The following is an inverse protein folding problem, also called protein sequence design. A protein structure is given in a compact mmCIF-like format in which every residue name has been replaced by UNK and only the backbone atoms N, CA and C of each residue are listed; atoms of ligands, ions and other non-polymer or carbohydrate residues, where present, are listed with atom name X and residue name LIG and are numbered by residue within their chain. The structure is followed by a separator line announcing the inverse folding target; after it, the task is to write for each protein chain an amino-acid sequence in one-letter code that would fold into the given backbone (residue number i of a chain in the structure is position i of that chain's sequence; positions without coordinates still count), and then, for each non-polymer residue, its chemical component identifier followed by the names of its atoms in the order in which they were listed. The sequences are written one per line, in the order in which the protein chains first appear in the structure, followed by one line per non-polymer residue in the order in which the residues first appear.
data_IF_713651797031
#
_entry.id   IF_713651797031
#
_cell.length_a   1.000
_cell.length_b   1.000
_cell.length_c   1.000
_cell.angle_alpha   90.00
_cell.angle_beta   90.00
_cell.angle_gamma   90.00
#
_symmetry.space_group_name_H-M   'P 1'
#
loop_
_entity.id
_entity.type
_entity.pdbx_description
1 polymer ?
#
# COMPACT_ATOMS: atom_id res chain seq x y z
N UNK A 1 53.59 -4.41 29.83
CA UNK A 1 52.36 -3.25 29.78
C UNK A 1 52.27 -2.76 28.27
N UNK A 2 52.22 -3.74 27.23
CA UNK A 2 51.39 -4.08 25.82
C UNK A 2 50.47 -4.84 25.27
N UNK A 3 50.00 -5.46 26.49
CA UNK A 3 48.85 -6.51 25.85
C UNK A 3 47.07 -6.01 26.49
N UNK A 4 46.78 -4.76 26.58
CA UNK A 4 45.77 -4.37 27.63
C UNK A 4 45.07 -3.76 26.50
N UNK A 5 45.82 -3.20 25.46
CA UNK A 5 44.94 -2.37 24.01
C UNK A 5 44.34 -2.94 23.50
N UNK A 6 44.69 -4.61 22.79
CA UNK A 6 43.85 -5.38 21.77
C UNK A 6 42.81 -6.51 22.06
N UNK A 7 42.73 -6.11 23.53
CA UNK A 7 41.29 -6.30 23.83
C UNK A 7 40.03 -5.61 24.06
N UNK A 8 40.25 -4.17 24.25
CA UNK A 8 39.37 -3.38 23.82
C UNK A 8 38.34 -3.27 22.58
N UNK A 9 39.35 -3.74 21.32
CA UNK A 9 38.13 -3.50 19.60
C UNK A 9 37.97 -4.71 19.45
N UNK A 10 37.98 -5.69 19.93
CA UNK A 10 37.00 -6.60 19.99
C UNK A 10 35.72 -6.55 20.30
N UNK A 11 35.17 -5.47 21.21
CA UNK A 11 33.62 -5.57 22.07
C UNK A 11 32.96 -4.71 21.11
N UNK A 12 33.54 -3.75 20.20
CA UNK A 12 32.72 -2.62 19.39
C UNK A 12 31.84 -3.26 18.39
N UNK A 13 32.10 -4.52 17.71
CA UNK A 13 31.50 -5.06 16.52
C UNK A 13 30.08 -6.00 16.74
N UNK A 14 29.69 -6.08 18.08
CA UNK A 14 28.21 -6.85 17.54
C UNK A 14 27.03 -5.77 18.33
N UNK A 15 26.67 -4.84 18.07
CA UNK A 15 25.62 -4.13 18.14
C UNK A 15 24.55 -3.83 16.76
N UNK A 16 24.98 -4.54 15.52
CA UNK A 16 23.87 -4.63 14.16
C UNK A 16 22.48 -5.52 14.65
N UNK A 17 22.01 -5.75 15.76
CA UNK A 17 20.96 -6.39 15.36
C UNK A 17 19.76 -5.46 14.89
N UNK A 18 19.36 -5.28 13.92
CA UNK A 18 18.47 -4.45 13.21
C UNK A 18 17.35 -5.42 13.40
N UNK A 19 16.20 -4.56 13.35
CA UNK A 19 15.02 -5.48 13.86
C UNK A 19 14.74 -5.50 12.61
N UNK A 20 14.83 -6.08 12.12
CA UNK A 20 14.27 -6.66 10.13
C UNK A 20 12.87 -7.09 10.88
N UNK A 21 11.74 -6.21 10.90
CA UNK A 21 10.71 -6.42 11.02
C UNK A 21 9.75 -7.33 9.64
N UNK A 22 9.70 -8.43 9.75
CA UNK A 22 8.97 -9.40 8.92
C UNK A 22 7.82 -8.81 8.43
N UNK A 23 7.97 -9.08 6.91
CA UNK A 23 6.38 -8.51 6.80
C UNK A 23 5.56 -9.23 6.65
N UNK A 24 4.37 -8.71 6.72
CA UNK A 24 3.02 -9.68 6.97
C UNK A 24 2.84 -10.53 5.91
N UNK A 25 2.62 -11.49 5.76
CA UNK A 25 2.73 -12.44 4.84
C UNK A 25 1.24 -12.42 4.71
N UNK A 26 0.58 -12.88 3.09
CA UNK A 26 -0.50 -12.82 2.61
C UNK A 26 -1.78 -13.88 3.49
N UNK A 27 -2.74 -13.20 4.23
CA UNK A 27 -3.89 -13.80 5.01
C UNK A 27 -5.32 -14.72 4.13
N UNK A 28 -5.96 -15.61 3.61
CA UNK A 28 -6.44 -15.98 3.34
C UNK A 28 -7.74 -16.23 3.79
N UNK A 29 -9.15 -15.43 3.05
CA UNK A 29 -10.46 -16.07 4.27
C UNK A 29 -10.43 -17.80 4.56
N UNK A 30 -10.84 -17.72 6.15
CA UNK A 30 -11.20 -18.75 6.64
C UNK A 30 -12.55 -19.66 5.43
N UNK A 31 -12.66 -21.15 5.17
CA UNK A 31 -14.04 -21.27 4.87
C UNK A 31 -15.30 -20.67 5.59
N UNK A 32 -16.19 -20.13 4.69
CA UNK A 32 -17.65 -19.52 4.69
C UNK A 32 -17.64 -18.26 5.63
N UNK A 33 -15.76 -17.55 5.83
CA UNK A 33 -16.00 -16.42 6.46
C UNK A 33 -16.66 -15.35 6.23
N UNK A 34 -17.49 -15.76 5.06
CA UNK A 34 -18.36 -14.49 3.79
C UNK A 34 -19.71 -14.55 4.06
N UNK A 35 -20.72 -14.74 5.03
CA UNK A 35 -21.80 -14.99 5.25
C UNK A 35 -22.60 -14.26 6.20
N UNK A 36 -24.09 -14.19 6.04
CA UNK A 36 -25.30 -13.78 6.57
C UNK A 36 -24.91 -13.94 8.36
N UNK A 37 -24.07 -14.82 8.95
CA UNK A 37 -23.74 -14.89 9.97
C UNK A 37 -22.46 -14.52 10.54
N UNK A 38 -21.81 -13.80 9.83
CA UNK A 38 -20.40 -13.27 10.01
C UNK A 38 -20.47 -12.09 11.08
N UNK A 39 -20.79 -11.86 10.73
CA UNK A 39 -21.17 -10.34 12.15
C UNK A 39 -21.35 -8.80 11.15
N UNK A 40 -21.13 -8.04 11.36
CA UNK A 40 -21.20 -6.60 11.09
C UNK A 40 -20.03 -6.28 10.41
N UNK A 41 -20.01 -6.02 9.04
CA UNK A 41 -18.45 -5.12 8.28
C UNK A 41 -18.63 -3.75 8.07
N UNK A 42 -17.67 -3.12 8.30
CA UNK A 42 -17.59 -2.00 7.91
C UNK A 42 -16.50 -1.74 6.87
N UNK A 43 -16.93 -1.01 5.69
CA UNK A 43 -15.56 -0.93 4.39
C UNK A 43 -15.49 0.62 4.43
N UNK A 44 -13.72 0.78 5.30
CA UNK A 44 -12.94 2.12 5.25
C UNK A 44 -12.21 2.13 4.31
N UNK A 45 -11.63 2.88 3.84
CA UNK A 45 -10.37 3.50 2.97
C UNK A 45 -9.44 4.48 3.49
N UNK A 46 -8.46 4.53 3.44
CA UNK A 46 -7.45 5.35 3.74
C UNK A 46 -7.40 6.97 2.75
N UNK A 47 -7.19 8.16 2.93
CA UNK A 47 -7.22 9.01 1.78
C UNK A 47 -5.95 8.62 0.93
N UNK A 48 -6.65 8.82 -0.35
CA UNK A 48 -5.49 8.37 -1.64
C UNK A 48 -4.77 9.16 -1.26
N UNK A 49 -3.39 8.44 -2.18
CA UNK A 49 -1.80 9.59 -2.51
C UNK A 49 -2.13 9.92 -3.68
N UNK A 50 -1.41 11.22 -3.59
CA UNK A 50 -1.23 12.17 -4.75
C UNK A 50 -0.77 11.17 -5.73
N UNK A 51 -1.16 11.46 -7.37
CA UNK A 51 -0.71 10.51 -8.22
C UNK A 51 0.31 11.26 -8.45
N UNK A 52 1.53 10.75 -8.06
CA UNK A 52 3.31 10.99 -8.26
C UNK A 52 4.08 10.49 -8.98
N UNK A 53 5.70 10.18 -9.26
CA UNK A 53 6.68 10.05 -9.41
C UNK A 53 7.52 9.77 -8.57
N UNK A 54 7.72 8.42 -8.46
CA UNK A 54 9.04 8.47 -7.90
C UNK A 54 10.16 7.69 -8.65
N UNK A 55 11.15 8.09 -8.03
CA UNK A 55 12.56 7.76 -8.50
C UNK A 55 13.79 6.49 -7.06
N UNK A 56 13.36 5.50 -7.35
CA UNK A 56 13.86 4.39 -6.05
C UNK A 56 15.45 4.63 -6.90
N UNK A 57 16.64 4.30 -5.61
CA UNK A 57 18.02 4.23 -5.80
C UNK A 57 18.90 5.72 -6.62
N UNK A 58 17.81 6.93 -6.40
CA UNK A 58 18.36 7.95 -6.37
C UNK A 58 18.75 8.49 -5.20
N UNK A 59 20.02 7.86 -4.41
CA UNK A 59 19.50 7.84 -2.36
C UNK A 59 20.08 9.16 -2.14
N UNK A 60 20.36 9.82 -2.55
CA UNK A 60 21.34 11.00 -2.24
C UNK A 60 20.79 12.58 -2.74
N UNK A 61 20.31 13.65 -2.18
CA UNK A 61 19.77 14.51 -2.16
C UNK A 61 20.33 14.94 -3.71
N UNK A 62 21.04 15.21 -4.03
CA UNK A 62 21.83 15.59 -5.11
C UNK A 62 21.20 14.67 -6.34
N UNK A 63 21.33 13.28 -5.83
CA UNK A 63 21.14 12.38 -6.83
C UNK A 63 19.14 12.24 -7.24
N UNK A 64 18.67 12.58 -6.38
CA UNK A 64 17.29 13.03 -6.33
C UNK A 64 16.85 14.16 -7.12
N UNK A 65 17.26 15.55 -6.69
CA UNK A 65 16.87 16.37 -7.39
C UNK A 65 17.88 16.49 -9.26
N UNK A 66 18.56 15.74 -9.56
CA UNK A 66 19.12 14.85 -10.79
C UNK A 66 18.20 14.65 -11.68
N UNK A 67 17.79 13.68 -10.89
CA UNK A 67 16.25 12.59 -11.22
C UNK A 67 15.01 13.67 -11.65
N UNK A 68 14.69 14.37 -10.73
CA UNK A 68 13.29 14.94 -10.78
C UNK A 68 13.49 16.13 -11.69
N UNK A 69 14.99 16.86 -11.78
CA UNK A 69 14.80 17.33 -13.03
C UNK A 69 14.79 16.98 -14.23
N UNK A 70 15.53 15.50 -14.46
CA UNK A 70 15.67 15.22 -15.83
C UNK A 70 13.95 14.42 -16.23
N UNK A 71 13.30 14.22 -15.02
CA UNK A 71 12.04 13.55 -15.43
C UNK A 71 10.97 14.53 -15.02
N UNK A 72 11.39 16.21 -15.38
CA UNK A 72 9.95 17.23 -14.63
C UNK A 72 8.35 17.37 -15.50
N UNK A 73 9.30 16.86 -17.36
CA UNK A 73 7.82 17.02 -17.76
C UNK A 73 7.19 15.58 -17.34
N UNK A 74 7.49 14.54 -17.42
CA UNK A 74 6.74 13.46 -16.84
C UNK A 74 6.11 13.70 -15.39
N UNK A 75 6.97 14.17 -14.55
CA UNK A 75 6.20 14.66 -13.32
C UNK A 75 4.77 15.84 -13.16
N UNK A 76 5.23 16.24 -14.21
CA UNK A 76 4.04 17.36 -14.49
C UNK A 76 2.58 16.76 -15.26
N UNK A 77 3.27 15.86 -15.74
CA UNK A 77 2.22 15.36 -16.64
C UNK A 77 1.11 14.31 -15.42
N UNK A 78 2.21 13.48 -14.81
CA UNK A 78 1.79 12.74 -13.60
C UNK A 78 0.44 13.15 -12.73
N UNK A 79 1.25 14.46 -12.48
CA UNK A 79 0.14 15.35 -11.92
C UNK A 79 -1.10 16.11 -12.55
N UNK A 80 -1.91 15.71 -13.61
CA UNK A 80 -2.48 15.65 -14.12
C UNK A 80 -3.40 14.42 -14.31
N UNK A 81 -2.92 13.24 -14.36
CA UNK A 81 -3.74 11.97 -14.03
C UNK A 81 -4.82 11.90 -13.12
N UNK A 82 -5.94 11.54 -12.91
CA UNK A 82 -6.41 10.84 -12.53
C UNK A 82 -6.81 9.63 -11.83
N UNK A 83 -7.06 9.77 -10.36
CA UNK A 83 -7.02 8.07 -9.85
C UNK A 83 -8.06 7.80 -8.79
N UNK A 84 -9.13 9.20 -9.44
CA UNK A 84 -10.69 9.29 -8.33
C UNK A 84 -11.60 8.13 -8.32
N UNK A 85 -11.09 7.17 -9.37
CA UNK A 85 -11.68 5.97 -9.38
C UNK A 85 -12.06 4.96 -8.51
N UNK A 86 -10.55 4.99 -7.99
CA UNK A 86 -10.10 3.90 -6.67
C UNK A 86 -11.13 4.43 -5.50
N UNK A 87 -11.55 5.77 -5.48
CA UNK A 87 -13.02 5.62 -4.14
C UNK A 87 -14.03 5.28 -4.72
N UNK A 88 -14.25 4.18 -5.80
CA UNK A 88 -15.25 3.34 -5.87
C UNK A 88 -15.14 2.04 -5.34
N UNK A 89 -14.22 1.65 -4.64
CA UNK A 89 -13.33 0.72 -4.08
C UNK A 89 -14.20 0.49 -2.94
N UNK A 90 -14.30 1.50 -2.27
CA UNK A 90 -15.37 0.94 -0.76
C UNK A 90 -16.92 0.86 -0.95
N UNK A 91 -17.31 1.12 -2.28
CA UNK A 91 -18.96 0.52 -2.86
C UNK A 91 -18.75 -0.92 -3.09
N UNK A 92 -18.01 -0.53 -3.86
CA UNK A 92 -17.85 -1.78 -4.97
C UNK A 92 -17.83 -3.49 -4.16
N UNK A 93 -16.60 -2.77 -3.04
CA UNK A 93 -16.63 -3.86 -2.18
C UNK A 93 -18.01 -4.41 -1.29
N UNK A 94 -18.24 -3.09 -0.74
CA UNK A 94 -19.71 -3.54 -0.09
C UNK A 94 -21.08 -4.02 -1.13
N UNK A 95 -21.30 -3.70 -2.24
CA UNK A 95 -21.73 -4.57 -2.52
C UNK A 95 -21.84 -5.86 -2.89
N UNK A 96 -20.63 -6.46 -2.70
CA UNK A 96 -20.04 -8.20 -3.44
C UNK A 96 -20.46 -8.43 -2.05
N UNK A 97 -19.93 -7.96 -0.90
CA UNK A 97 -20.40 -8.81 0.87
C UNK A 97 -21.37 -8.00 0.69
N UNK A 98 -22.71 -7.78 0.67
CA UNK A 98 -24.14 -7.53 0.57
C UNK A 98 -24.95 -8.95 -0.48
N UNK A 99 -24.23 -8.95 -1.68
CA UNK A 99 -24.53 -10.33 -2.78
C UNK A 99 -24.23 -11.30 -2.02
N UNK A 100 -23.30 -11.83 -0.97
CA UNK A 100 -22.75 -12.63 -0.23
C UNK A 100 -24.02 -12.67 1.08
N UNK A 101 -25.06 -12.03 1.87
CA UNK A 101 -25.85 -11.35 2.53
C UNK A 101 -24.97 -10.94 3.69
N UNK A 102 -24.04 -10.61 3.63
CA UNK A 102 -23.57 -10.26 4.73
C UNK A 102 -24.26 -8.48 5.03
N UNK A 103 -24.27 -8.17 6.29
CA UNK A 103 -24.44 -6.77 6.49
C UNK A 103 -23.05 -5.53 6.70
N UNK A 104 -23.17 -4.66 5.53
CA UNK A 104 -22.44 -3.88 5.34
C UNK A 104 -22.91 -2.57 5.94
N UNK A 105 -21.64 -1.91 6.55
CA UNK A 105 -21.99 -0.10 6.33
C UNK A 105 -20.75 0.40 5.76
N UNK A 106 -20.88 1.11 4.69
CA UNK A 106 -19.55 1.94 4.02
C UNK A 106 -19.55 2.98 4.89
N UNK A 107 -17.93 2.95 5.64
CA UNK A 107 -17.28 4.40 6.61
C UNK A 107 -17.34 5.79 5.23
N UNK A 108 -18.08 6.56 5.53
CA UNK A 108 -17.66 8.02 4.71
C UNK A 108 -16.79 8.58 5.19
N UNK A 109 -16.25 8.63 5.94
CA UNK A 109 -14.51 9.41 6.34
C UNK A 109 -13.62 8.89 6.01
N UNK A 110 -12.25 9.24 5.98
CA UNK A 110 -10.81 8.74 5.44
C UNK A 110 -10.86 8.06 6.94
N UNK A 111 -10.17 6.79 6.57
CA UNK A 111 -9.54 6.31 7.89
C UNK A 111 -8.22 6.70 8.08
N UNK A 112 -7.89 7.34 9.11
CA UNK A 112 -6.11 7.29 9.41
C UNK A 112 -5.97 6.77 10.37
N UNK A 113 -5.04 5.49 9.69
CA UNK A 113 -4.50 5.02 10.82
C UNK A 113 -3.00 4.92 11.19
N UNK A 114 -2.44 6.44 11.10
CA UNK A 114 -1.30 6.58 11.87
C UNK A 114 -2.08 7.24 12.69
N UNK A 115 -2.93 7.57 13.17
CA UNK A 115 -3.41 8.04 14.74
C UNK A 115 -4.28 6.81 15.25
N UNK A 116 -4.37 5.49 14.47
CA UNK A 116 -4.48 4.51 15.65
C UNK A 116 -3.34 4.22 16.68
N UNK A 117 -3.03 3.84 18.28
CA UNK A 117 -2.04 3.63 18.60
C UNK A 117 -1.61 2.01 18.42
N UNK A 118 -0.34 1.83 18.82
CA UNK A 118 0.71 0.39 17.97
C UNK A 118 0.12 -0.45 18.70
N UNK A 119 -0.32 -1.63 18.41
CA UNK A 119 -0.53 -2.52 18.97
C UNK A 119 0.38 -3.77 19.89
N UNK A 120 -0.32 -3.67 20.96
CA UNK A 120 1.40 -4.40 22.19
C UNK A 120 1.13 -5.49 22.09
N UNK A 121 -0.12 -6.19 21.71
CA UNK A 121 -0.60 -7.98 21.76
C UNK A 121 0.59 -8.35 20.49
N UNK A 122 1.28 -10.10 20.45
CA UNK A 122 1.87 -10.47 19.87
C UNK A 122 1.14 -11.51 19.24
N UNK A 123 1.74 -12.10 18.22
CA UNK A 123 1.11 -12.98 17.79
C UNK A 123 1.26 -13.55 16.10
N UNK A 124 0.55 -14.31 15.44
CA UNK A 124 0.90 -14.55 13.94
C UNK A 124 -0.57 -13.41 13.35
N UNK A 125 -0.49 -13.18 12.20
CA UNK A 125 -1.33 -12.63 11.28
C UNK A 125 -2.35 -11.14 12.34
N UNK A 126 -1.61 -10.48 13.74
CA UNK A 126 -2.04 -9.53 14.24
C UNK A 126 -1.81 -8.01 13.31
N UNK A 127 -2.73 -7.12 13.57
CA UNK A 127 -3.09 -5.49 12.86
C UNK A 127 -1.64 -5.21 13.99
N UNK A 128 -0.31 -4.59 13.04
CA UNK A 128 0.84 -3.62 14.09
C UNK A 128 -0.04 -2.74 14.99
N UNK A 129 -1.10 -1.55 14.00
CA UNK A 129 -2.38 -0.89 14.91
C UNK A 129 -3.12 -1.31 15.54
N UNK A 130 -4.05 -0.53 16.87
CA UNK A 130 -5.40 -1.24 17.11
C UNK A 130 -6.19 -0.64 16.87
N UNK A 131 -7.29 -1.21 16.03
CA UNK A 131 -8.00 -1.35 15.75
C UNK A 131 -9.80 -1.70 16.34
N UNK A 132 -9.07 -1.99 17.55
CA UNK A 132 -10.49 -2.28 18.39
C UNK A 132 -11.59 -1.12 18.58
N UNK A 133 -10.62 -0.47 18.90
CA UNK A 133 -11.88 0.85 19.13
C UNK A 133 -12.48 1.51 18.21
N UNK A 134 -12.19 0.71 16.98
CA UNK A 134 -13.52 1.03 15.62
C UNK A 134 -14.86 0.70 16.32
N UNK A 135 -14.46 -0.51 16.83
CA UNK A 135 -15.67 -1.32 16.76
C UNK A 135 -17.09 -0.70 17.34
N UNK A 136 -16.85 -0.09 18.44
CA UNK A 136 -17.78 0.74 18.93
C UNK A 136 -18.15 2.19 18.42
N UNK A 137 -17.16 2.43 17.54
CA UNK A 137 -16.92 3.63 16.94
C UNK A 137 -18.33 3.64 15.51
N UNK A 138 -17.81 2.84 14.97
CA UNK A 138 -18.45 2.18 13.49
C UNK A 138 -19.57 1.27 13.82
N UNK A 139 -19.84 0.44 15.04
CA UNK A 139 -20.94 -0.55 15.59
C UNK A 139 -20.39 -2.07 14.37
N UNK A 140 -19.86 -2.28 14.20
CA UNK A 140 -19.07 -3.62 13.48
C UNK A 140 -17.97 -4.07 13.91
N UNK A 141 -18.13 -5.78 13.66
CA UNK A 141 -17.46 -6.48 13.79
C UNK A 141 -15.92 -6.82 13.29
N UNK A 142 -16.19 -6.54 11.85
CA UNK A 142 -15.29 -6.56 11.22
C UNK A 142 -14.77 -5.07 10.33
N UNK A 143 -13.43 -4.83 9.71
CA UNK A 143 -13.16 -3.87 9.44
C UNK A 143 -12.60 -4.14 7.93
N UNK A 144 -12.85 -3.99 6.83
CA UNK A 144 -12.31 -4.23 5.19
C UNK A 144 -11.16 -2.85 5.93
N UNK A 145 -10.31 -2.75 5.31
CA UNK A 145 -9.74 -1.49 5.31
C UNK A 145 -8.68 -1.61 3.92
N UNK A 146 -8.92 -0.66 2.64
CA UNK A 146 -8.37 -0.31 2.03
C UNK A 146 -7.16 0.85 1.97
N UNK A 147 -6.04 0.23 1.66
CA UNK A 147 -4.80 1.24 1.98
C UNK A 147 -4.13 1.32 0.12
N UNK A 148 -4.23 2.58 -0.31
CA UNK A 148 -3.30 2.76 -1.51
C UNK A 148 -2.24 3.79 -0.96
N UNK A 149 -1.15 2.99 -0.96
CA UNK A 149 -0.02 3.49 -0.47
C UNK A 149 1.08 4.47 -1.12
N UNK A 150 0.61 4.39 -2.72
CA UNK A 150 1.40 4.96 -4.34
C UNK A 150 0.73 4.42 -5.14
N UNK A 151 0.67 5.37 -6.39
CA UNK A 151 0.02 5.21 -7.76
C UNK A 151 0.71 6.89 -8.10
N UNK A 152 1.23 5.90 -9.76
CA UNK A 152 1.77 6.93 -10.58
C UNK A 152 2.99 6.43 -10.97
N UNK A 153 4.13 7.14 -11.76
CA UNK A 153 5.52 6.14 -11.91
C UNK A 153 6.78 5.92 -11.35
N UNK A 154 7.03 5.48 -11.99
CA UNK A 154 8.40 4.71 -11.02
C UNK A 154 9.26 5.20 -12.05
N UNK A 155 10.54 5.42 -11.52
CA UNK A 155 12.01 5.27 -12.84
C UNK A 155 12.99 4.66 -11.96
N UNK A 156 13.04 3.80 -12.26
CA UNK A 156 14.42 3.11 -10.94
C UNK A 156 15.84 3.75 -11.78
N UNK A 157 16.48 4.25 -10.36
CA UNK A 157 17.52 5.23 -10.48
C UNK A 157 19.28 4.11 -9.71
N UNK A 158 19.96 3.72 -10.43
CA UNK A 158 21.87 3.65 -9.56
C UNK A 158 22.20 5.16 -9.73
N UNK A 159 21.72 6.11 -8.06
CA UNK A 159 22.36 7.22 -8.18
C UNK A 159 22.00 8.42 -9.13
N UNK A 160 22.86 8.84 -10.14
CA UNK A 160 22.59 9.70 -11.01
C UNK A 160 21.84 9.47 -12.21
N UNK A 161 22.11 7.70 -12.85
CA UNK A 161 21.95 7.11 -13.50
C UNK A 161 20.69 6.40 -13.38
N UNK A 162 19.36 6.47 -14.76
CA UNK A 162 18.17 6.21 -14.55
C UNK A 162 18.53 4.48 -15.11
N UNK A 163 18.21 3.39 -14.20
CA UNK A 163 18.85 2.38 -14.58
C UNK A 163 17.39 1.31 -15.85
N UNK A 164 16.28 2.16 -16.48
CA UNK A 164 15.04 1.55 -16.69
C UNK A 164 14.12 2.83 -17.41
N UNK A 165 13.49 2.49 -18.29
CA UNK A 165 11.93 3.53 -18.34
C UNK A 165 11.25 3.54 -17.28
N UNK A 166 10.55 4.57 -17.03
CA UNK A 166 9.45 4.71 -16.37
C UNK A 166 8.38 3.25 -16.40
N UNK A 167 7.76 3.15 -15.12
CA UNK A 167 6.74 2.30 -15.74
C UNK A 167 5.51 2.33 -14.40
N UNK A 168 4.26 2.27 -15.24
CA UNK A 168 3.13 2.67 -14.17
C UNK A 168 2.90 1.82 -12.96
N UNK A 169 2.55 2.15 -11.72
CA UNK A 169 2.61 1.49 -10.66
C UNK A 169 1.41 2.24 -9.76
N UNK A 170 0.77 0.99 -8.98
CA UNK A 170 -0.04 1.18 -8.06
C UNK A 170 0.16 0.10 -6.82
N UNK A 171 0.72 0.71 -6.02
CA UNK A 171 1.02 0.02 -4.89
C UNK A 171 0.01 0.26 -3.14
N UNK A 172 -0.34 -0.82 -2.52
CA UNK A 172 -1.45 -0.70 -1.24
C UNK A 172 -1.41 -2.24 -0.66
N UNK A 173 -2.31 -2.38 0.33
CA UNK A 173 -2.74 -3.15 1.12
C UNK A 173 -4.38 -3.33 0.90
N UNK A 174 -4.81 -4.54 0.70
CA UNK A 174 -6.40 -4.90 1.56
C UNK A 174 -6.23 -5.97 2.47
N UNK A 175 -7.48 -5.21 3.65
CA UNK A 175 -7.07 -6.00 4.69
C UNK A 175 -8.82 -6.35 5.26
N UNK A 176 -8.98 -7.43 6.09
CA UNK A 176 -10.57 -7.51 6.70
C UNK A 176 -9.90 -7.73 8.21
N UNK A 177 -10.17 -6.98 9.48
CA UNK A 177 -9.22 -6.95 10.91
C UNK A 177 -10.74 -7.14 11.59
N UNK A 178 -10.30 -8.38 12.52
CA UNK A 178 -11.42 -8.48 13.24
C UNK A 178 -10.95 -7.68 14.55
N UNK A 179 -12.31 -6.96 14.94
CA UNK A 179 -11.87 -5.65 15.90
C UNK A 179 -12.31 -6.20 17.15
N UNK A 180 -12.50 -7.72 17.25
CA UNK A 180 -12.39 -8.01 18.59
C UNK A 180 -10.87 -8.38 19.03
N UNK A 181 -10.35 -8.97 17.78
CA UNK A 181 -8.54 -9.94 18.21
C UNK A 181 -7.62 -8.67 17.70
N UNK A 182 -8.28 -8.24 17.41
CA UNK A 182 -6.97 -7.17 16.44
C UNK A 182 -6.08 -8.18 15.34
N UNK A 183 -6.55 -9.26 14.94
CA UNK A 183 -6.43 -10.14 13.70
C UNK A 183 -6.69 -9.97 12.52
N UNK A 184 -5.83 -10.42 11.73
CA UNK A 184 -6.09 -10.42 9.90
C UNK A 184 -7.26 -11.24 10.15
N UNK A 185 -8.02 -11.31 9.63
CA UNK A 185 -9.19 -12.66 8.67
C UNK A 185 -8.54 -12.45 7.41
N UNK A 186 -8.27 -11.77 6.46
CA UNK A 186 -7.95 -11.52 5.36
C UNK A 186 -6.56 -10.70 5.78
N UNK A 187 -6.29 -10.59 4.51
CA UNK A 187 -4.56 -9.65 4.10
C UNK A 187 -3.89 -10.10 2.78
N UNK A 188 -3.75 -9.03 2.10
CA UNK A 188 -3.40 -8.86 0.64
C UNK A 188 -2.68 -7.67 0.55
N UNK A 189 -1.56 -7.47 -0.08
CA UNK A 189 -0.66 -6.56 -0.64
C UNK A 189 -0.78 -6.52 -2.09
N UNK A 190 -0.67 -5.42 -2.63
CA UNK A 190 -1.70 -5.50 -3.84
C UNK A 190 -0.12 -4.46 -4.57
N UNK A 191 0.56 -4.89 -5.67
CA UNK A 191 1.47 -4.35 -6.29
C UNK A 191 1.66 -4.35 -7.73
N UNK A 192 0.74 -3.41 -8.75
CA UNK A 192 0.34 -3.62 -9.63
C UNK A 192 1.53 -2.72 -10.48
N UNK A 193 2.27 -3.24 -11.73
CA UNK A 193 3.30 -2.53 -12.57
C UNK A 193 3.07 -2.78 -13.86
N UNK A 194 3.21 -1.43 -14.91
CA UNK A 194 2.88 -1.82 -15.93
C UNK A 194 3.90 -0.94 -17.19
N UNK A 195 4.57 -1.44 -18.00
CA UNK A 195 5.59 -0.29 -18.55
C UNK A 195 4.75 0.06 -20.00
N UNK A 196 4.79 1.25 -20.58
CA UNK A 196 4.64 1.25 -21.97
C UNK A 196 4.53 0.47 -22.86
N UNK A 197 3.46 0.56 -23.69
CA UNK A 197 3.68 -0.20 -25.06
C UNK A 197 4.24 0.57 -26.01
N UNK A 198 5.35 0.33 -26.42
CA UNK A 198 6.11 1.34 -27.33
C UNK A 198 7.36 2.52 -26.59
N UNK A 199 7.30 3.32 -27.32
CA UNK A 199 8.18 4.51 -27.01
C UNK A 199 7.59 5.59 -25.36
N UNK A 200 8.16 5.41 -24.30
CA UNK A 200 7.55 5.82 -23.43
C UNK A 200 7.62 7.01 -23.30
N UNK A 201 8.49 7.90 -23.85
CA UNK A 201 8.17 9.31 -23.66
C UNK A 201 8.02 9.84 -25.36
N UNK A 202 7.23 9.26 -25.91
CA UNK A 202 6.17 9.40 -27.26
C UNK A 202 5.40 11.06 -26.91
N UNK A 203 5.17 11.98 -27.88
CA UNK A 203 4.55 12.96 -27.55
C UNK A 203 3.12 13.27 -28.59
N UNK A 204 2.52 13.67 -28.41
CA UNK A 204 2.11 14.67 -26.82
C UNK A 204 1.68 14.06 -25.59
N UNK A 205 2.05 14.11 -24.69
CA UNK A 205 1.53 13.81 -23.19
C UNK A 205 1.79 12.54 -22.75
N UNK A 206 2.79 11.57 -23.25
CA UNK A 206 3.50 10.08 -22.84
C UNK A 206 2.15 9.05 -23.31
N UNK A 207 1.44 9.28 -24.43
CA UNK A 207 0.16 8.35 -24.55
C UNK A 207 0.47 6.95 -23.95
N UNK A 208 1.54 6.53 -24.37
CA UNK A 208 1.97 5.24 -24.07
C UNK A 208 1.69 4.49 -22.63
N UNK A 209 2.77 5.91 -21.82
CA UNK A 209 2.73 5.77 -20.15
C UNK A 209 1.10 5.78 -19.47
N UNK A 210 0.69 6.87 -20.15
CA UNK A 210 -0.59 7.56 -19.86
C UNK A 210 -2.12 5.80 -19.85
N UNK A 211 -1.69 5.10 -20.88
CA UNK A 211 -2.48 4.03 -20.78
C UNK A 211 -2.26 2.79 -19.77
N UNK A 212 -0.40 2.99 -19.81
CA UNK A 212 -0.29 1.76 -18.90
C UNK A 212 -0.73 2.52 -17.75
N UNK A 213 -0.65 3.22 -17.16
CA UNK A 213 -1.39 3.69 -15.87
C UNK A 213 -2.42 3.85 -15.30
N UNK A 214 -3.33 3.96 -16.54
CA UNK A 214 -5.24 3.25 -16.04
C UNK A 214 -5.23 2.09 -16.15
N UNK A 215 -4.21 1.01 -17.14
CA UNK A 215 -4.60 -0.15 -17.11
C UNK A 215 -4.30 -0.45 -15.60
N UNK A 216 -2.93 0.05 -15.35
CA UNK A 216 -2.50 -0.52 -13.91
C UNK A 216 -3.35 -0.04 -12.61
N UNK A 217 -4.37 0.92 -12.86
CA UNK A 217 -5.76 1.54 -11.92
C UNK A 217 -6.12 0.71 -11.55
N UNK A 218 -6.97 -0.14 -13.34
CA UNK A 218 -8.02 -0.72 -12.66
C UNK A 218 -7.67 -2.10 -12.61
N UNK A 219 -6.45 -2.94 -13.53
CA UNK A 219 -6.26 -4.05 -12.86
C UNK A 219 -5.44 -3.68 -11.02
N UNK A 220 -5.19 -2.84 -10.16
CA UNK A 220 -5.65 -2.56 -9.09
C UNK A 220 -7.08 -2.86 -8.24
N UNK A 221 -7.86 -1.86 -8.90
CA UNK A 221 -9.39 -2.09 -8.47
C UNK A 221 -9.75 -3.51 -8.70
N UNK A 222 -9.47 -4.48 -9.26
CA UNK A 222 -9.98 -5.73 -9.84
C UNK A 222 -9.00 -6.24 -8.45
N UNK A 223 -7.88 -6.44 -8.42
CA UNK A 223 -7.08 -7.16 -7.56
C UNK A 223 -7.43 -6.97 -5.89
N UNK A 224 -8.10 -5.79 -5.73
CA UNK A 224 -8.72 -5.21 -4.66
C UNK A 224 -9.96 -5.44 -4.39
N UNK A 225 -10.87 -6.03 -5.34
CA UNK A 225 -12.19 -6.46 -5.27
C UNK A 225 -12.64 -8.22 -5.24
N UNK A 226 -11.76 -9.16 -6.23
CA UNK A 226 -11.35 -10.06 -6.26
C UNK A 226 -11.84 -10.85 -5.15
N UNK A 227 -11.08 -11.13 -4.04
CA UNK A 227 -11.75 -11.97 -2.68
C UNK A 227 -12.64 -11.44 -2.33
N UNK A 228 -13.62 -10.52 -2.85
CA UNK A 228 -15.09 -10.29 -2.05
C UNK A 228 -15.88 -10.48 -3.08
#
# INVERSE_FOLDING_TARGET
MKSSALLLLLFASAQLCGCASNPQLPVSFADNALTAQSGRFGVAMTALPKVDTAFPGAGCLLCLATAAAANSSLTKHTHMLAAEDLLSLKTGIADRLRKKGVDVTVIAEDLNTKQLKDFSGGGVNIAKKDFRALKDKYKVDHLVVIDITSVGFVRNYAAYISTGDPTAELAGTISVVNLSTNSYDFFLQINQSKGAEGAWNEPPDFPNLTNAFYSVVESGKDAVQHPF
#
